data_IF_742550116154
#
_entry.id   IF_742550116154
#
_cell.length_a   1.000
_cell.length_b   1.000
_cell.length_c   1.000
_cell.angle_alpha   90.00
_cell.angle_beta   90.00
_cell.angle_gamma   90.00
#
_symmetry.space_group_name_H-M   'P 1'
#
loop_
_entity.id
_entity.type
_entity.pdbx_description
1 polymer ?
#
# COMPACT_ATOMS: atom_id res chain seq x y z
N UNK A 1 -11.17 6.30 -18.88
CA UNK A 1 -10.94 5.91 -17.98
C UNK A 1 -12.16 5.13 -18.16
N UNK A 2 -12.23 4.49 -17.30
CA UNK A 2 -13.85 3.08 -17.47
C UNK A 2 -14.77 4.01 -17.63
N UNK A 3 -15.37 5.06 -17.14
CA UNK A 3 -16.53 6.08 -17.29
C UNK A 3 -16.32 6.69 -17.90
N UNK A 4 -15.17 6.90 -18.86
CA UNK A 4 -15.06 7.97 -20.11
C UNK A 4 -15.99 7.93 -20.93
N UNK A 5 -16.25 8.83 -21.83
CA UNK A 5 -17.44 9.22 -22.74
C UNK A 5 -17.00 7.93 -24.02
N UNK A 6 -15.78 7.44 -24.35
CA UNK A 6 -15.93 6.56 -25.30
C UNK A 6 -16.33 4.99 -24.52
N UNK A 7 -16.10 4.89 -23.55
CA UNK A 7 -16.15 3.11 -22.95
C UNK A 7 -17.45 3.21 -22.64
N UNK A 8 -18.70 4.53 -22.56
CA UNK A 8 -19.51 4.42 -22.33
C UNK A 8 -20.66 4.22 -23.69
N UNK A 9 -19.86 4.94 -24.87
CA UNK A 9 -20.44 4.62 -25.67
C UNK A 9 -20.39 3.25 -26.47
N UNK A 10 -18.61 2.46 -26.27
CA UNK A 10 -18.72 1.40 -26.81
C UNK A 10 -19.17 0.11 -25.54
N UNK A 11 -19.93 0.35 -24.33
CA UNK A 11 -20.84 -0.17 -23.64
C UNK A 11 -22.39 -0.32 -24.86
N UNK A 12 -22.65 1.22 -24.96
CA UNK A 12 -23.60 1.15 -24.97
C UNK A 12 -23.84 0.31 -26.85
N UNK A 13 -22.78 0.64 -27.67
CA UNK A 13 -22.60 -0.62 -29.22
C UNK A 13 -22.80 -1.36 -29.22
N UNK A 14 -22.05 -2.36 -28.11
CA UNK A 14 -21.82 -3.44 -27.66
C UNK A 14 -23.68 -3.87 -27.09
N UNK A 15 -24.11 -3.42 -26.44
CA UNK A 15 -25.62 -3.96 -26.13
C UNK A 15 -26.79 -3.95 -27.48
N UNK A 16 -26.14 -3.07 -28.15
CA UNK A 16 -27.05 -2.95 -29.46
C UNK A 16 -26.63 -3.82 -30.66
N UNK A 17 -25.67 -4.25 -30.79
CA UNK A 17 -25.13 -5.53 -31.39
C UNK A 17 -25.52 -7.18 -30.63
N UNK A 18 -25.38 -7.16 -29.40
CA UNK A 18 -26.14 -8.33 -28.32
C UNK A 18 -26.46 -7.91 -27.24
N UNK A 19 -27.78 -7.59 -27.96
CA UNK A 19 -29.06 -7.14 -26.55
C UNK A 19 -29.34 -8.29 -25.26
N UNK A 20 -28.59 -9.57 -25.69
CA UNK A 20 -28.96 -10.71 -24.18
C UNK A 20 -27.83 -10.29 -23.00
N UNK A 21 -26.70 -9.19 -23.76
CA UNK A 21 -25.93 -8.97 -22.87
C UNK A 21 -25.86 -7.67 -21.78
N UNK A 22 -25.84 -8.11 -20.58
CA UNK A 22 -25.89 -6.92 -19.65
C UNK A 22 -24.27 -6.77 -19.26
N UNK A 23 -24.29 -5.03 -19.47
CA UNK A 23 -23.17 -4.16 -19.86
C UNK A 23 -22.62 -3.66 -18.83
N UNK A 24 -22.28 -3.77 -17.47
CA UNK A 24 -21.96 -2.77 -16.61
C UNK A 24 -20.75 -2.08 -16.49
N UNK A 25 -20.54 -1.19 -15.62
CA UNK A 25 -19.40 -0.47 -15.54
C UNK A 25 -18.47 -0.94 -14.56
N UNK A 26 -17.15 -1.11 -15.01
CA UNK A 26 -16.00 -1.90 -14.72
C UNK A 26 -16.30 -2.00 -12.78
N UNK A 27 -16.65 -2.90 -12.06
CA UNK A 27 -16.36 -3.12 -10.50
C UNK A 27 -15.09 -2.40 -10.02
N UNK A 28 -14.31 -2.68 -10.06
CA UNK A 28 -13.04 -2.05 -9.69
C UNK A 28 -12.68 -0.66 -9.79
N UNK A 29 -13.28 -0.41 -10.98
CA UNK A 29 -12.98 1.55 -10.90
C UNK A 29 -14.22 2.06 -10.12
N UNK A 30 -15.61 1.44 -10.22
CA UNK A 30 -16.42 2.11 -9.12
C UNK A 30 -16.10 2.06 -7.45
N UNK A 31 -15.73 0.27 -7.35
CA UNK A 31 -15.05 1.03 -5.76
C UNK A 31 -13.85 1.70 -5.58
N UNK A 32 -13.21 2.14 -6.33
CA UNK A 32 -11.85 2.99 -6.23
C UNK A 32 -12.51 4.66 -6.47
N UNK A 33 -13.69 5.13 -6.77
CA UNK A 33 -14.25 6.18 -6.74
C UNK A 33 -15.01 5.88 -5.44
N UNK A 34 -16.26 5.00 -5.08
CA UNK A 34 -16.22 5.09 -3.22
C UNK A 34 -16.16 5.27 -2.69
N UNK A 35 -14.47 4.46 -2.38
CA UNK A 35 -13.40 4.75 -1.48
C UNK A 35 -12.64 6.12 -1.95
N UNK A 36 -12.27 6.42 -2.64
CA UNK A 36 -11.65 7.84 -2.98
C UNK A 36 -12.80 9.05 -2.34
N UNK A 37 -14.20 8.78 -2.50
CA UNK A 37 -15.37 9.79 -1.96
C UNK A 37 -14.96 9.63 -0.55
N UNK A 38 -15.31 8.00 0.16
CA UNK A 38 -15.25 8.26 1.17
C UNK A 38 -13.79 9.24 2.18
N UNK A 39 -12.74 8.80 1.59
CA UNK A 39 -11.33 9.48 1.74
C UNK A 39 -11.23 11.26 1.68
N UNK A 40 -11.93 11.40 0.56
CA UNK A 40 -12.48 13.05 0.74
C UNK A 40 -13.15 13.64 1.84
N UNK A 41 -14.40 12.93 2.28
CA UNK A 41 -15.02 13.15 3.55
C UNK A 41 -13.72 13.30 5.24
N UNK A 42 -12.77 12.10 5.30
CA UNK A 42 -12.27 12.38 6.45
C UNK A 42 -10.61 12.86 5.70
N UNK A 43 -10.18 13.49 5.78
CA UNK A 43 -8.38 13.81 5.02
C UNK A 43 -7.51 12.82 6.48
N UNK A 44 -7.95 12.82 7.45
CA UNK A 44 -7.00 11.95 8.34
C UNK A 44 -6.97 10.49 7.59
N UNK A 45 -7.72 10.11 7.63
CA UNK A 45 -7.41 8.19 6.48
C UNK A 45 -6.53 8.49 5.21
N UNK A 46 -6.78 9.75 4.36
CA UNK A 46 -5.49 9.81 3.16
C UNK A 46 -4.27 9.64 3.90
N UNK A 47 -4.25 10.96 4.99
CA UNK A 47 -2.48 11.12 5.78
C UNK A 47 -2.34 9.25 6.30
N UNK A 48 -3.51 8.62 7.15
CA UNK A 48 -3.19 7.13 7.07
C UNK A 48 -2.55 6.05 6.22
N UNK A 49 -3.09 6.28 5.04
CA UNK A 49 -2.47 5.31 4.36
C UNK A 49 -1.45 5.95 3.41
N UNK A 50 -1.31 7.61 3.02
CA UNK A 50 0.03 7.89 3.05
C UNK A 50 1.38 7.51 3.78
N UNK A 51 1.27 7.74 5.20
CA UNK A 51 1.84 7.19 5.83
C UNK A 51 2.35 6.16 5.69
N UNK A 52 1.49 5.31 5.81
CA UNK A 52 1.49 3.51 5.78
C UNK A 52 2.35 2.98 4.40
N UNK A 53 2.10 3.32 3.57
CA UNK A 53 3.01 3.89 2.14
C UNK A 53 4.25 3.80 2.20
N UNK A 54 4.26 4.88 2.53
CA UNK A 54 6.30 5.89 3.05
C UNK A 54 6.72 4.71 3.91
N UNK A 55 6.24 3.79 5.00
CA UNK A 55 6.33 2.36 5.52
C UNK A 55 7.02 1.61 4.88
N UNK A 56 6.21 1.30 3.47
CA UNK A 56 6.18 -0.28 2.66
C UNK A 56 7.22 0.17 1.68
N UNK A 57 7.02 1.62 1.25
CA UNK A 57 8.21 1.74 0.34
C UNK A 57 9.81 2.03 0.93
N UNK A 58 9.76 2.45 1.82
CA UNK A 58 10.63 2.76 2.58
C UNK A 58 11.72 1.22 3.02
N UNK A 59 11.20 -0.11 3.81
CA UNK A 59 11.90 -0.74 3.70
C UNK A 59 11.76 -1.73 2.64
N UNK A 60 10.89 -1.53 1.29
CA UNK A 60 10.97 -2.30 0.49
C UNK A 60 12.43 -1.77 -0.48
N UNK A 61 12.91 -0.25 -0.32
CA UNK A 61 13.86 0.39 -0.97
C UNK A 61 15.03 0.04 -0.13
N UNK A 62 15.11 -0.39 1.08
CA UNK A 62 16.30 -0.44 1.93
C UNK A 62 16.63 -2.16 1.99
N UNK A 63 17.48 -2.58 1.41
CA UNK A 63 17.56 -4.23 1.75
C UNK A 63 18.20 -4.61 3.15
N UNK A 64 18.95 -3.62 4.08
CA UNK A 64 19.63 -3.96 4.84
C UNK A 64 18.35 -3.70 5.85
N UNK A 65 17.04 -2.85 6.16
CA UNK A 65 16.45 -2.83 6.87
C UNK A 65 14.93 -3.63 6.46
N UNK A 66 15.11 -4.37 5.05
CA UNK A 66 14.05 -5.57 5.05
C UNK A 66 14.48 -7.02 5.59
N UNK A 67 15.60 -6.75 5.32
CA UNK A 67 16.44 -8.36 5.82
C UNK A 67 16.67 -8.19 7.58
N UNK A 68 16.42 -7.60 8.20
CA UNK A 68 16.32 -7.57 9.31
C UNK A 68 15.01 -7.73 10.04
N UNK A 69 13.80 -6.95 9.49
CA UNK A 69 12.36 -7.37 9.42
C UNK A 69 11.74 -8.89 9.05
N UNK A 70 12.72 -9.46 7.80
CA UNK A 70 12.65 -10.34 7.59
C UNK A 70 13.28 -11.92 8.61
N UNK A 71 14.20 -10.86 9.29
CA UNK A 71 14.82 -11.98 10.50
C UNK A 71 13.96 -11.86 11.66
N UNK A 72 13.21 -11.10 11.74
CA UNK A 72 12.44 -10.81 13.33
C UNK A 72 11.02 -11.85 12.28
N UNK A 73 11.30 -12.00 11.15
CA UNK A 73 9.48 -12.83 10.81
C UNK A 73 10.31 -14.18 11.00
N UNK A 74 11.26 -14.56 10.52
CA UNK A 74 11.73 -15.90 10.74
C UNK A 74 11.89 -16.33 12.21
N UNK A 75 11.99 -15.68 12.85
CA UNK A 75 11.83 -16.25 14.12
C UNK A 75 10.35 -16.05 15.01
N UNK A 76 9.57 -15.89 14.58
CA UNK A 76 8.04 -16.35 14.95
C UNK A 76 7.02 -16.40 14.19
N UNK A 77 7.33 -16.46 12.75
CA UNK A 77 6.25 -16.76 11.91
C UNK A 77 7.01 -18.07 10.73
N UNK A 78 6.03 -19.12 10.29
CA UNK A 78 6.68 -20.27 10.04
C UNK A 78 7.01 -19.57 8.37
N UNK A 79 6.60 -18.91 7.73
CA UNK A 79 6.75 -18.13 6.57
C UNK A 79 7.06 -16.42 6.63
N UNK A 80 8.13 -16.13 5.98
CA UNK A 80 8.31 -15.07 5.55
C UNK A 80 7.05 -14.63 4.75
N UNK A 81 6.44 -12.78 5.17
CA UNK A 81 5.70 -12.21 4.28
C UNK A 81 6.45 -11.01 3.81
N UNK A 82 5.67 -10.56 2.44
CA UNK A 82 6.39 -9.68 1.79
C UNK A 82 5.83 -8.64 1.79
N UNK A 83 6.26 -7.37 1.61
CA UNK A 83 5.50 -5.73 1.58
C UNK A 83 4.84 -5.61 0.36
N UNK A 84 3.68 -5.54 0.16
CA UNK A 84 2.81 -5.57 -0.55
C UNK A 84 2.88 -4.18 -1.10
N UNK A 85 3.89 -3.24 -2.35
CA UNK A 85 3.36 -1.75 -2.74
C UNK A 85 2.34 -1.87 -3.45
N UNK A 86 1.19 -0.82 -3.69
CA UNK A 86 0.52 -0.81 -4.21
C UNK A 86 0.74 -0.25 -5.18
N UNK A 87 -0.22 -0.50 -6.22
CA UNK A 87 -0.90 0.40 -7.59
C UNK A 87 -1.40 1.36 -7.62
N UNK A 88 -1.44 2.54 -8.19
CA UNK A 88 -2.04 3.95 -7.54
C UNK A 88 -3.63 3.43 -8.16
N UNK A 89 -4.06 2.86 -9.68
CA UNK A 89 -4.83 3.03 -9.93
C UNK A 89 -6.38 1.92 -8.96
N UNK A 90 -5.76 0.99 -8.50
CA UNK A 90 -6.50 -0.28 -7.94
C UNK A 90 -6.63 -0.17 -6.37
N UNK A 91 -7.57 0.17 -5.88
CA UNK A 91 -8.56 0.39 -4.27
C UNK A 91 -7.36 -0.78 -3.62
N UNK A 92 -8.10 -2.27 -4.21
CA UNK A 92 -7.45 -3.66 -3.66
C UNK A 92 -6.48 -3.79 -3.36
N UNK A 93 -5.28 -3.47 -4.64
CA UNK A 93 -4.12 -3.16 -3.55
C UNK A 93 -3.62 -2.44 -2.38
N UNK A 94 -3.87 -1.34 -2.60
CA UNK A 94 -3.83 -0.48 -1.57
C UNK A 94 -4.72 -1.64 0.24
N UNK A 95 -5.69 -2.04 0.19
CA UNK A 95 -6.16 -2.37 0.99
C UNK A 95 -5.37 -3.32 1.22
N UNK A 96 -5.18 -4.71 0.10
CA UNK A 96 -4.18 -5.57 0.79
C UNK A 96 -2.20 -5.17 1.38
N UNK A 97 -1.96 -3.87 1.15
CA UNK A 97 -1.16 -3.03 1.68
C UNK A 97 -1.45 -2.95 3.35
N UNK A 98 -2.33 -2.38 3.43
CA UNK A 98 -2.96 -2.12 4.75
C UNK A 98 -2.68 -3.20 5.74
N UNK A 99 -3.98 -4.43 4.96
CA UNK A 99 -3.89 -6.02 5.55
C UNK A 99 -2.35 -6.16 6.20
N UNK A 100 -1.74 -6.40 4.77
CA UNK A 100 -0.29 -7.15 5.35
C UNK A 100 0.36 -6.27 6.07
N UNK A 101 0.90 -5.05 6.32
CA UNK A 101 1.49 -4.03 7.52
C UNK A 101 0.57 -4.90 8.54
N UNK A 102 -0.87 -4.46 9.01
CA UNK A 102 -1.89 -4.95 10.01
C UNK A 102 -0.92 -6.51 10.50
N UNK A 103 -0.83 -7.37 9.90
CA UNK A 103 -0.73 -8.86 9.91
C UNK A 103 1.02 -8.74 10.29
N UNK A 104 1.81 -7.76 9.92
CA UNK A 104 2.85 -7.82 10.57
C UNK A 104 2.81 -6.63 11.70
N UNK A 105 2.43 -6.01 12.11
CA UNK A 105 2.31 -5.24 13.11
C UNK A 105 3.21 -5.67 14.00
N UNK A 106 2.80 -6.66 15.13
CA UNK A 106 4.04 -7.39 16.17
C UNK A 106 5.77 -7.10 15.42
N UNK A 107 5.78 -7.61 14.41
CA UNK A 107 6.73 -8.11 13.78
C UNK A 107 7.67 -6.46 13.63
N UNK A 108 6.80 -5.54 13.13
CA UNK A 108 7.35 -3.99 12.89
C UNK A 108 7.80 -3.67 14.26
N UNK A 109 6.84 -4.06 15.44
CA UNK A 109 7.07 -3.02 16.92
C UNK A 109 8.41 -3.79 17.08
N UNK A 110 8.62 -5.19 17.23
CA UNK A 110 9.39 -6.04 17.40
C UNK A 110 11.17 -5.70 16.97
N UNK A 111 11.36 -5.28 15.12
CA UNK A 111 11.98 -4.74 14.56
C UNK A 111 12.52 -3.34 15.54
N UNK A 112 11.39 -2.83 15.90
CA UNK A 112 12.00 -1.19 16.28
C UNK A 112 12.83 -1.39 17.58
N UNK A 113 11.81 -2.10 18.59
CA UNK A 113 12.62 -2.69 19.96
C UNK A 113 13.82 -2.77 19.86
N UNK A 114 14.24 -3.58 19.05
CA UNK A 114 15.56 -4.76 18.54
C UNK A 114 16.41 -3.97 18.10
N UNK A 115 16.34 -2.97 17.20
CA UNK A 115 17.43 -2.75 16.00
C UNK A 115 16.70 -0.98 15.60
N UNK A 116 16.39 -0.68 16.37
CA UNK A 116 15.77 1.04 16.24
C UNK A 116 17.18 1.94 15.86
N UNK A 117 18.52 1.51 16.56
CA UNK A 117 19.65 2.41 16.20
C UNK A 117 20.12 1.73 15.12
N UNK A 118 20.30 0.30 14.85
CA UNK A 118 20.24 0.03 13.21
C UNK A 118 19.58 0.14 11.99
N UNK A 119 18.39 0.51 12.39
CA UNK A 119 17.65 0.52 11.27
C UNK A 119 17.72 2.21 10.66
N UNK A 120 18.20 2.77 11.74
CA UNK A 120 18.56 4.34 11.10
C UNK A 120 19.82 4.48 10.87
N UNK A 121 20.67 3.84 10.78
CA UNK A 121 21.90 3.09 10.11
C UNK A 121 21.75 2.88 8.51
N UNK A 122 20.77 1.84 8.89
CA UNK A 122 20.54 1.33 7.21
C UNK A 122 20.35 2.48 6.22
N UNK A 123 19.53 3.60 6.13
CA UNK A 123 19.92 4.80 5.84
C UNK A 123 21.03 5.64 4.76
N UNK A 124 22.39 4.79 5.09
CA UNK A 124 23.53 4.96 4.38
C UNK A 124 23.62 6.57 5.16
N UNK A 125 25.10 7.12 4.77
CA UNK A 125 25.82 8.37 5.26
C UNK A 125 25.33 9.66 5.30
N UNK A 126 24.51 9.66 4.26
CA UNK A 126 23.35 10.83 4.15
C UNK A 126 22.60 11.36 4.98
N UNK A 127 22.37 13.07 5.56
CA UNK A 127 21.86 13.44 6.64
C UNK A 127 20.22 13.18 6.29
N UNK A 128 19.89 14.08 4.99
CA UNK A 128 18.58 13.56 4.25
C UNK A 128 17.79 12.16 4.52
N UNK A 129 18.88 11.20 4.07
CA UNK A 129 18.34 9.45 4.33
C UNK A 129 18.25 9.25 6.14
N UNK A 130 19.24 9.83 6.96
CA UNK A 130 18.61 9.35 8.24
C UNK A 130 17.57 10.50 8.55
N UNK A 131 17.34 11.42 8.37
CA UNK A 131 16.28 12.06 8.87
C UNK A 131 15.00 11.37 8.23
N UNK A 132 15.20 10.98 6.82
CA UNK A 132 14.13 10.19 6.54
C UNK A 132 13.70 8.49 7.01
N UNK A 133 14.52 8.23 7.05
CA UNK A 133 14.56 6.66 8.23
C UNK A 133 13.67 7.28 9.43
N UNK A 134 14.12 8.13 9.79
CA UNK A 134 13.56 8.68 11.38
C UNK A 134 12.22 8.93 11.64
N UNK A 135 11.65 9.61 10.27
CA UNK A 135 10.24 9.94 9.95
C UNK A 135 9.50 8.68 9.83
N UNK A 136 9.97 7.89 8.84
CA UNK A 136 9.26 6.62 8.95
C UNK A 136 9.54 5.68 10.37
N UNK A 137 10.38 5.86 11.16
CA UNK A 137 10.57 4.62 12.69
C UNK A 137 9.65 5.64 13.00
N UNK A 138 9.08 6.70 13.28
CA UNK A 138 8.29 7.32 14.22
C UNK A 138 6.77 7.04 13.26
N UNK A 139 6.57 6.97 12.67
CA UNK A 139 5.48 5.89 12.28
C UNK A 139 4.88 4.69 12.27
N UNK A 140 5.94 3.89 12.76
CA UNK A 140 5.87 2.74 13.38
C UNK A 140 5.59 2.62 14.98
#
# INVERSE_FOLDING_TARGET
TDVGGDSAKMRRLLVQKFPHLTVVDCWAHQVNLIVGDIFKLKGVFAKIIDDALEVVKWFNNHSQALGILCSVQRSKLEAVLCLILPVLMRWTSHYLCICRLLELELMFKETLLQYSNKLLLTAGPKTDAKRKAAEVIAIV
#
